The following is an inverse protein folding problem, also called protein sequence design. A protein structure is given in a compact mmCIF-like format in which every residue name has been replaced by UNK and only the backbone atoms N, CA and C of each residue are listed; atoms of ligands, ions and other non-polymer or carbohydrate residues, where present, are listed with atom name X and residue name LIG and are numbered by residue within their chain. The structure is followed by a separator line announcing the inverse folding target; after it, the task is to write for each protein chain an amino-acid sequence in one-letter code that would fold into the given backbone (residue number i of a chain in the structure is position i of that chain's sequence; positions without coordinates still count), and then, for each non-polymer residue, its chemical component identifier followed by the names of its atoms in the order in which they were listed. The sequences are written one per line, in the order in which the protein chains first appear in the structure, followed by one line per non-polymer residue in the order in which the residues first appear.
data_IF_358098537520
#
_entry.id   IF_358098537520
#
_cell.length_a   1.000
_cell.length_b   1.000
_cell.length_c   1.000
_cell.angle_alpha   90.00
_cell.angle_beta   90.00
_cell.angle_gamma   90.00
#
_symmetry.space_group_name_H-M   'P 1'
#
loop_
_entity.id
_entity.type
_entity.pdbx_description
1 polymer ?
#
# COMPACT_ATOMS: atom_id res chain seq x y z
N UNK A 1 5.95 14.06 37.76
CA UNK A 1 6.77 12.71 38.22
C UNK A 1 7.87 12.38 37.28
N UNK A 2 8.92 12.54 37.76
CA UNK A 2 10.31 12.43 36.97
C UNK A 2 10.12 11.06 36.15
N UNK A 3 10.34 10.99 35.08
CA UNK A 3 10.77 9.40 34.22
C UNK A 3 12.27 9.66 33.65
N UNK A 4 13.03 9.99 34.51
CA UNK A 4 14.35 9.43 34.32
C UNK A 4 15.22 8.71 35.33
N UNK A 5 15.02 7.43 35.06
CA UNK A 5 15.69 6.57 35.82
C UNK A 5 16.65 5.91 34.61
N UNK A 6 18.09 6.20 34.36
CA UNK A 6 19.41 5.62 34.04
C UNK A 6 19.41 5.27 33.08
N UNK A 7 19.12 5.68 31.52
CA UNK A 7 19.89 5.94 30.20
C UNK A 7 19.26 5.21 29.34
N UNK A 8 17.82 4.40 30.03
CA UNK A 8 17.62 3.00 29.55
C UNK A 8 16.02 3.64 29.01
N UNK A 9 15.52 3.55 27.50
CA UNK A 9 13.99 3.79 27.45
C UNK A 9 13.54 3.04 28.30
N UNK A 10 12.01 3.86 28.29
CA UNK A 10 11.17 2.87 29.40
C UNK A 10 10.73 2.34 28.16
N UNK A 11 10.24 0.93 28.14
CA UNK A 11 9.99 -0.13 27.01
C UNK A 11 9.22 -0.05 26.10
N UNK A 12 8.38 1.34 26.67
CA UNK A 12 6.94 1.62 25.17
C UNK A 12 8.07 2.43 24.58
N UNK A 13 8.98 3.32 25.07
CA UNK A 13 9.76 4.92 24.03
C UNK A 13 10.95 4.00 23.62
N UNK A 14 11.23 2.56 23.72
CA UNK A 14 11.97 1.61 23.03
C UNK A 14 11.23 0.91 21.93
N UNK A 15 10.16 1.00 21.96
CA UNK A 15 9.31 0.16 21.11
C UNK A 15 8.69 1.21 20.25
N UNK A 16 8.56 2.54 20.39
CA UNK A 16 8.20 3.69 19.79
C UNK A 16 9.33 4.03 18.53
N UNK A 17 10.36 4.04 19.34
CA UNK A 17 11.88 3.85 18.11
C UNK A 17 11.75 2.91 16.84
N UNK A 18 11.70 1.83 17.24
CA UNK A 18 11.34 1.04 16.04
C UNK A 18 10.22 0.89 15.20
N UNK A 19 8.89 1.52 15.62
CA UNK A 19 7.63 1.97 15.45
C UNK A 19 7.78 3.09 14.17
N UNK A 20 8.32 3.51 14.35
CA UNK A 20 8.80 4.86 12.75
C UNK A 20 9.90 3.84 11.69
N UNK A 21 10.65 2.99 12.04
CA UNK A 21 10.50 1.79 11.09
C UNK A 21 9.84 0.75 10.59
N UNK A 22 9.16 0.09 10.67
CA UNK A 22 8.28 -0.21 10.81
C UNK A 22 6.86 0.32 9.85
N UNK A 23 6.68 1.57 9.78
CA UNK A 23 5.85 1.99 9.22
C UNK A 23 6.06 2.30 7.85
N UNK A 24 7.44 2.16 7.61
CA UNK A 24 8.13 2.38 6.27
C UNK A 24 7.54 1.34 5.34
N UNK A 25 7.12 -0.31 5.92
CA UNK A 25 6.85 -1.13 5.16
C UNK A 25 5.21 -1.12 4.42
N UNK A 26 4.79 -0.31 5.18
CA UNK A 26 3.63 0.36 4.44
C UNK A 26 3.20 1.51 3.39
N UNK A 27 4.19 1.73 3.21
CA UNK A 27 4.70 3.07 2.13
C UNK A 27 5.40 2.11 1.43
N UNK A 28 5.95 1.25 1.26
CA UNK A 28 6.43 0.14 0.52
C UNK A 28 5.13 -0.66 0.08
N UNK A 29 4.47 -0.93 0.95
CA UNK A 29 3.17 -1.66 0.22
C UNK A 29 2.43 -0.68 -0.56
N UNK A 30 2.35 0.58 -0.55
CA UNK A 30 2.21 1.13 -1.40
C UNK A 30 2.66 1.98 -2.45
N UNK A 31 3.91 1.28 -2.63
CA UNK A 31 4.69 1.38 -3.63
C UNK A 31 4.05 0.56 -4.27
N UNK A 32 4.45 -0.69 -4.03
CA UNK A 32 3.83 -2.30 -5.11
C UNK A 32 3.04 -1.49 -5.66
N UNK A 33 1.48 -1.01 -4.90
CA UNK A 33 0.30 -0.80 -5.65
C UNK A 33 0.34 0.01 -6.81
N UNK A 34 1.79 1.06 -6.62
CA UNK A 34 1.62 2.44 -6.95
C UNK A 34 2.47 1.98 -8.96
N UNK A 35 3.44 0.85 -8.57
CA UNK A 35 4.20 0.56 -9.53
C UNK A 35 3.51 -0.16 -10.01
N UNK A 36 2.54 -1.10 -10.03
CA UNK A 36 1.36 -1.86 -10.68
C UNK A 36 0.33 -1.19 -11.50
N UNK A 37 0.05 -0.28 -10.76
CA UNK A 37 -0.49 0.89 -11.40
C UNK A 37 0.28 1.48 -12.85
N UNK A 38 1.25 1.75 -12.69
CA UNK A 38 2.21 2.13 -13.57
C UNK A 38 2.38 1.25 -14.60
N UNK A 39 2.63 0.11 -14.60
CA UNK A 39 2.43 -1.51 -15.33
C UNK A 39 1.22 -1.15 -16.58
N UNK A 40 0.16 -0.95 -15.58
CA UNK A 40 -1.44 -1.46 -16.38
C UNK A 40 -1.42 -0.43 -16.96
N UNK A 41 -1.18 0.94 -16.64
CA UNK A 41 -1.55 2.41 -17.32
C UNK A 41 -0.04 1.91 -18.74
N UNK A 42 0.75 1.73 -18.45
CA UNK A 42 2.35 1.90 -19.60
C UNK A 42 1.62 0.51 -20.55
N UNK A 43 1.20 -0.58 -20.31
CA UNK A 43 0.34 -1.48 -21.12
C UNK A 43 -0.56 -1.29 -21.55
N UNK A 44 -1.77 -0.54 -21.20
CA UNK A 44 -2.85 0.26 -21.94
C UNK A 44 -2.64 1.38 -22.95
N UNK A 45 -1.42 1.89 -22.51
CA UNK A 45 -1.69 3.01 -23.91
C UNK A 45 -0.07 2.45 -24.96
N UNK A 46 0.28 1.42 -24.67
CA UNK A 46 1.49 0.68 -25.35
C UNK A 46 0.68 -0.30 -26.66
N UNK A 47 -1.14 -0.81 -26.21
CA UNK A 47 -1.51 -1.18 -26.77
C UNK A 47 -2.51 -0.41 -27.68
N UNK A 48 -2.74 0.62 -27.09
CA UNK A 48 -3.48 1.45 -27.93
C UNK A 48 -2.65 2.91 -29.16
N UNK A 49 -1.55 2.32 -28.82
CA UNK A 49 -0.45 2.73 -29.92
C UNK A 49 0.08 1.54 -31.18
N UNK A 50 -0.87 0.10 -31.00
CA UNK A 50 -0.55 -1.19 -31.71
C UNK A 50 0.93 -1.15 -31.71
N UNK A 51 1.82 -1.42 -30.22
CA UNK A 51 2.50 -1.27 -29.94
C UNK A 51 2.69 -2.77 -29.11
N UNK A 52 2.96 -3.95 -29.56
CA UNK A 52 3.57 -4.80 -28.44
C UNK A 52 4.11 -4.61 -26.87
N UNK A 53 3.96 -4.52 -25.55
CA UNK A 53 4.75 -3.88 -24.48
C UNK A 53 5.13 -5.23 -24.08
N UNK A 54 6.21 -5.16 -23.89
CA UNK A 54 7.13 -6.26 -23.18
C UNK A 54 6.94 -6.04 -21.72
N UNK A 55 6.24 -5.18 -21.46
CA UNK A 55 5.79 -4.73 -20.24
C UNK A 55 4.36 -5.67 -19.88
N UNK A 56 3.96 -6.74 -19.29
CA UNK A 56 3.06 -8.13 -19.33
C UNK A 56 2.27 -7.50 -18.25
N UNK A 57 1.33 -6.16 -17.99
CA UNK A 57 0.42 -6.16 -16.58
C UNK A 57 -1.04 -7.27 -16.81
N UNK A 58 -1.04 -7.95 -16.08
CA UNK A 58 -2.05 -8.68 -16.36
C UNK A 58 -2.97 -9.11 -14.42
N UNK A 59 -3.62 -10.23 -14.37
CA UNK A 59 -4.22 -10.86 -12.92
C UNK A 59 -3.02 -10.73 -12.01
N UNK A 60 -1.88 -11.26 -12.37
CA UNK A 60 -0.59 -11.09 -11.34
C UNK A 60 -0.20 -10.22 -10.37
N UNK A 61 -0.61 -8.49 -11.21
CA UNK A 61 -0.34 -7.20 -10.81
C UNK A 61 -1.71 -7.06 -9.61
N UNK A 62 -2.72 -7.56 -10.35
CA UNK A 62 -3.77 -7.20 -9.46
C UNK A 62 -3.81 -7.44 -8.02
N UNK A 63 -3.42 -9.40 -8.05
CA UNK A 63 -3.07 -10.09 -6.98
C UNK A 63 -2.32 -9.31 -5.91
N UNK A 64 -1.44 -9.35 -6.56
CA UNK A 64 -0.34 -8.70 -5.42
C UNK A 64 -0.52 -7.47 -4.93
N UNK A 65 -1.52 -6.57 -5.70
CA UNK A 65 -2.12 -5.48 -5.47
C UNK A 65 -3.12 -5.41 -3.74
N UNK A 66 -3.97 -6.52 -4.16
CA UNK A 66 -4.88 -7.41 -3.10
C UNK A 66 -3.94 -7.36 -1.78
N UNK A 67 -2.44 -8.89 -2.19
CA UNK A 67 -2.00 -8.58 -0.70
C UNK A 67 -1.71 -7.48 -0.43
N UNK A 68 -1.04 -6.32 -1.20
CA UNK A 68 -0.42 -5.23 -0.20
C UNK A 68 -1.51 -4.33 0.23
N UNK A 69 -2.86 -4.36 -0.07
CA UNK A 69 -3.77 -3.90 0.32
C UNK A 69 -4.27 -4.49 1.99
N UNK A 70 -4.37 -6.26 1.55
CA UNK A 70 -4.16 -6.62 3.26
C UNK A 70 -3.66 -6.18 4.12
N UNK A 71 -2.19 -6.49 3.37
CA UNK A 71 -1.15 -6.00 4.30
C UNK A 71 -1.40 -4.42 4.92
N UNK A 72 -1.57 -3.35 4.47
CA UNK A 72 -1.83 -2.21 4.90
C UNK A 72 -3.61 -2.66 5.95
N UNK A 73 -4.24 -3.46 5.84
CA UNK A 73 -5.51 -3.53 6.38
C UNK A 73 -4.94 -3.89 7.93
N UNK A 74 -3.88 -5.02 7.70
CA UNK A 74 -3.35 -5.91 9.10
C UNK A 74 -2.48 -4.44 9.53
N UNK A 75 -2.21 -3.38 9.26
CA UNK A 75 -1.28 -2.04 9.97
C UNK A 75 -2.44 -1.57 10.88
N UNK A 76 -3.71 -1.85 10.31
CA UNK A 76 -4.92 -0.90 11.07
C UNK A 76 -5.37 -2.14 12.43
N UNK A 77 -4.79 -2.90 12.60
CA UNK A 77 -5.16 -4.09 13.82
C UNK A 77 -3.96 -3.38 14.63
N UNK A 78 -3.14 -3.13 14.27
CA UNK A 78 -1.63 -2.09 15.33
C UNK A 78 -2.45 -1.02 15.88
N UNK A 79 -3.33 -0.26 15.54
CA UNK A 79 -4.27 1.08 16.26
C UNK A 79 -4.83 0.50 17.87
N UNK A 80 -4.77 -1.01 17.83
CA UNK A 80 -5.84 -0.95 18.84
C UNK A 80 -4.56 -1.56 20.07
N UNK A 81 -2.92 -2.09 19.44
CA UNK A 81 -2.36 -2.66 20.84
C UNK A 81 -2.03 -0.84 21.21
N UNK A 82 -1.75 0.46 20.09
CA UNK A 82 -1.58 1.20 20.52
C UNK A 82 -2.29 1.98 21.57
N UNK A 83 -4.02 1.90 21.21
CA UNK A 83 -5.20 2.64 22.03
C UNK A 83 -4.78 2.31 23.13
N UNK A 84 -4.30 1.29 23.77
CA UNK A 84 -4.24 0.50 25.15
C UNK A 84 -2.84 1.13 26.08
N UNK A 85 -2.06 1.67 24.72
CA UNK A 85 -1.00 2.51 25.56
C UNK A 85 -0.99 3.73 25.79
N UNK A 86 -1.43 4.27 24.69
CA UNK A 86 -1.09 5.83 24.59
C UNK A 86 -1.95 6.11 23.60
N UNK A 87 -3.02 7.19 24.03
CA UNK A 87 -4.67 7.37 22.90
C UNK A 87 -3.94 8.41 22.45
N UNK A 88 -2.64 9.01 21.98
CA UNK A 88 -2.65 10.14 20.87
C UNK A 88 -1.95 9.56 20.19
N UNK A 89 -0.59 8.50 20.88
CA UNK A 89 0.15 7.65 19.31
C UNK A 89 -1.32 7.08 18.45
N UNK A 90 -1.88 6.28 19.03
CA UNK A 90 -2.76 5.51 18.49
C UNK A 90 -3.79 5.99 17.42
N UNK A 91 -4.12 7.27 17.83
CA UNK A 91 -4.29 8.26 16.97
C UNK A 91 -3.63 9.03 15.80
N UNK A 92 -2.36 9.41 16.12
CA UNK A 92 -1.34 9.54 15.41
C UNK A 92 -1.21 8.48 14.20
N UNK A 93 -0.92 7.25 14.53
CA UNK A 93 -1.11 5.53 13.91
C UNK A 93 -2.64 5.33 12.94
N UNK A 94 -3.45 5.49 13.69
CA UNK A 94 -4.80 5.62 12.98
C UNK A 94 -5.01 6.79 11.93
N UNK A 95 -4.62 7.83 12.24
CA UNK A 95 -5.21 8.38 10.90
C UNK A 95 -3.74 8.16 9.72
N UNK A 96 -2.47 7.82 10.09
CA UNK A 96 -2.02 7.83 9.00
C UNK A 96 -2.12 6.28 8.18
N UNK A 97 -2.61 5.41 8.93
CA UNK A 97 -2.97 4.09 8.28
C UNK A 97 -4.26 4.40 7.29
N UNK A 98 -4.84 5.01 7.51
CA UNK A 98 -6.07 5.34 7.23
C UNK A 98 -6.24 5.73 5.73
N UNK A 99 -5.44 7.29 5.79
CA UNK A 99 -4.94 7.99 4.81
C UNK A 99 -4.19 6.75 3.77
N UNK A 100 -3.60 5.83 3.92
CA UNK A 100 -2.47 5.22 3.21
C UNK A 100 -3.33 4.16 2.71
N UNK A 101 -4.50 3.53 3.34
CA UNK A 101 -5.47 2.53 2.69
C UNK A 101 -6.28 3.28 2.03
N UNK A 102 -6.88 4.59 1.87
CA UNK A 102 -7.56 5.00 0.74
C UNK A 102 -6.78 5.85 -0.41
N UNK A 103 -5.36 6.27 -0.03
CA UNK A 103 -4.72 6.16 -1.21
C UNK A 103 -4.35 4.83 -1.83
N UNK A 104 -4.13 3.67 -1.65
CA UNK A 104 -3.99 2.75 -1.72
C UNK A 104 -5.03 2.06 -2.39
N UNK A 105 -6.00 2.04 -2.26
CA UNK A 105 -7.71 1.76 -2.51
C UNK A 105 -7.88 2.62 -3.99
N UNK A 106 -7.89 4.17 -4.13
CA UNK A 106 -7.45 4.97 -5.26
C UNK A 106 -6.92 4.15 -6.31
N UNK A 107 -5.77 4.26 -6.13
CA UNK A 107 -4.74 3.91 -6.54
C UNK A 107 -5.01 2.00 -7.52
N UNK A 108 -5.66 1.20 -6.72
CA UNK A 108 -6.28 -0.05 -7.28
C UNK A 108 -7.26 0.30 -8.02
N UNK A 109 -8.39 1.04 -8.07
CA UNK A 109 -9.36 1.04 -8.93
C UNK A 109 -8.62 1.51 -10.32
N UNK A 110 -7.93 2.97 -10.55
CA UNK A 110 -7.07 3.08 -11.64
C UNK A 110 -6.56 1.57 -12.28
N UNK A 111 -6.12 0.92 -11.36
CA UNK A 111 -4.99 0.15 -12.03
C UNK A 111 -6.22 -0.97 -12.66
N UNK A 112 -6.99 -1.53 -11.52
CA UNK A 112 -8.31 -2.67 -12.02
C UNK A 112 -8.72 -1.69 -13.20
N UNK A 113 -9.32 -0.32 -13.53
CA UNK A 113 -9.96 -0.30 -14.71
C UNK A 113 -8.96 -0.22 -15.98
N UNK A 114 -7.84 0.24 -15.62
CA UNK A 114 -6.11 -0.14 -16.94
C UNK A 114 -6.61 -1.03 -17.40
N UNK A 115 -5.81 -1.93 -16.16
CA UNK A 115 -6.24 -3.48 -16.42
C UNK A 115 -7.41 -3.86 -17.48
N UNK A 116 -8.76 -3.45 -17.08
CA UNK A 116 -9.93 -4.55 -17.97
C UNK A 116 -9.65 -4.20 -19.52
N UNK A 117 -9.31 -2.29 -19.45
CA UNK A 117 -9.68 -1.80 -20.68
C UNK A 117 -8.26 -2.17 -21.59
N UNK A 118 -7.34 -2.74 -21.16
CA UNK A 118 -6.16 -3.27 -22.19
C UNK A 118 -6.73 -5.17 -22.62
N UNK A 119 -7.51 -5.57 -21.30
CA UNK A 119 -7.23 -6.91 -21.70
C UNK A 119 -8.60 -6.88 -22.81
N UNK A 120 -9.26 -5.54 -22.83
CA UNK A 120 -10.55 -5.73 -23.86
C UNK A 120 -9.75 -5.42 -25.26
N UNK A 121 -9.22 -4.64 -25.53
CA UNK A 121 -8.58 -4.09 -26.32
C UNK A 121 -7.67 -5.41 -27.27
N UNK A 122 -6.88 -6.43 -26.42
CA UNK A 122 -6.39 -7.40 -26.64
C UNK A 122 -6.77 -8.47 -26.92
N UNK A 123 -8.47 -8.76 -26.83
CA UNK A 123 -9.63 -9.67 -27.30
C UNK A 123 -10.13 -9.15 -28.28
N UNK A 124 -10.01 -7.83 -28.97
CA UNK A 124 -10.40 -7.54 -30.36
C UNK A 124 -9.34 -7.76 -31.38
N UNK A 125 -8.08 -7.61 -31.11
CA UNK A 125 -7.61 -7.54 -32.57
C UNK A 125 -6.94 -9.35 -32.33
N UNK A 126 -7.65 -10.46 -31.63
CA UNK A 126 -7.63 -11.79 -31.59
C UNK A 126 -8.51 -12.43 -32.50
N UNK A 127 -9.94 -11.93 -32.43
CA UNK A 127 -11.09 -11.91 -33.21
C UNK A 127 -10.87 -11.35 -34.80
#
# INVERSE_FOLDING_TARGET
MDFYVDGKYSAFEELMHYYHWDFYVYYTLLAIVFINLIKSMASFISAKRGKVSGIISGYTDLFVSILAGLGLICGMFFQGVLSDISSEHSVIWGKKMFLLFIVAFILFIFQVIFTLKFKNIEKYERD
#
